data_IF_375644678173
#
_entry.id   IF_375644678173
#
_cell.length_a   1.000
_cell.length_b   1.000
_cell.length_c   1.000
_cell.angle_alpha   90.00
_cell.angle_beta   90.00
_cell.angle_gamma   90.00
#
_symmetry.space_group_name_H-M   'P 1'
#
loop_
_entity.id
_entity.type
_entity.pdbx_description
1 polymer ?
#
# COMPACT_ATOMS: atom_id res chain seq x y z
N UNK A 1 15.73 -4.74 37.57
CA UNK A 1 15.96 -3.67 37.05
C UNK A 1 14.30 -2.80 36.75
N UNK A 2 14.35 -2.07 37.40
CA UNK A 2 12.73 -1.33 37.30
C UNK A 2 12.60 -0.91 35.63
N UNK A 3 11.30 -1.03 34.71
CA UNK A 3 11.21 -0.56 33.39
C UNK A 3 10.53 0.96 33.50
N UNK A 4 11.31 2.05 33.69
CA UNK A 4 10.98 3.31 33.42
C UNK A 4 10.06 3.50 32.38
N UNK A 5 8.44 4.08 32.94
CA UNK A 5 7.50 4.09 32.11
C UNK A 5 7.65 5.29 31.93
N UNK A 6 7.75 5.14 30.52
CA UNK A 6 7.81 5.50 29.07
C UNK A 6 6.82 7.12 29.16
N UNK A 7 6.78 8.45 29.33
CA UNK A 7 5.25 9.04 29.11
C UNK A 7 5.24 8.91 27.57
N UNK A 8 3.67 8.78 27.09
CA UNK A 8 2.95 8.55 25.75
C UNK A 8 3.44 9.40 25.62
N UNK A 9 3.50 9.20 23.85
CA UNK A 9 3.21 10.78 23.03
C UNK A 9 2.01 11.50 22.78
N UNK A 10 1.83 12.44 23.03
CA UNK A 10 0.84 12.79 22.73
C UNK A 10 -0.44 12.74 21.31
N UNK A 11 0.85 11.83 20.62
CA UNK A 11 -0.39 10.99 19.52
C UNK A 11 -1.33 10.12 19.74
N UNK A 12 -1.65 10.20 21.17
CA UNK A 12 -2.52 8.97 21.58
C UNK A 12 -3.89 8.95 20.77
N UNK A 13 -4.10 8.61 19.28
CA UNK A 13 -5.39 8.29 18.77
C UNK A 13 -4.70 7.94 17.01
N UNK A 14 -4.96 6.79 17.22
CA UNK A 14 -4.42 6.13 15.50
C UNK A 14 -5.17 6.84 14.79
N UNK A 15 -4.89 7.22 13.60
CA UNK A 15 -5.72 8.22 12.24
C UNK A 15 -6.33 7.08 11.57
N UNK A 16 -7.75 7.29 12.45
CA UNK A 16 -8.98 6.42 11.99
C UNK A 16 -10.02 6.93 11.78
N UNK A 17 -10.89 6.57 10.59
CA UNK A 17 -11.86 6.03 10.79
C UNK A 17 -12.21 4.48 10.47
N UNK A 18 -13.01 3.44 11.38
CA UNK A 18 -13.38 2.20 10.92
C UNK A 18 -14.58 2.63 9.66
N UNK A 19 -14.11 1.56 8.50
CA UNK A 19 -14.80 0.28 8.04
C UNK A 19 -14.53 -0.74 8.62
N UNK A 20 -15.70 -1.58 8.91
CA UNK A 20 -15.68 -2.84 9.51
C UNK A 20 -15.13 -3.51 8.66
N UNK A 21 -14.98 -3.37 7.63
CA UNK A 21 -14.25 -4.78 6.73
C UNK A 21 -12.75 -5.01 6.86
N UNK A 22 -12.54 -6.35 7.03
CA UNK A 22 -10.93 -6.94 7.28
C UNK A 22 -10.64 -6.91 5.78
N UNK A 23 -9.06 -7.07 5.98
CA UNK A 23 -8.08 -7.33 5.05
C UNK A 23 -8.12 -8.72 5.21
N UNK A 24 -7.85 -9.25 3.77
CA UNK A 24 -7.37 -10.64 3.44
C UNK A 24 -6.65 -11.00 4.35
N UNK A 25 -5.78 -10.56 4.59
CA UNK A 25 -4.41 -10.57 5.68
C UNK A 25 -4.64 -11.17 7.06
N UNK A 26 -5.93 -10.27 7.17
CA UNK A 26 -6.11 -10.13 8.74
C UNK A 26 -7.43 -11.08 8.83
N UNK A 27 -8.07 -11.69 8.01
CA UNK A 27 -9.38 -12.50 8.62
C UNK A 27 -9.30 -13.58 8.94
N UNK A 28 -8.44 -14.13 9.01
CA UNK A 28 -8.14 -15.62 9.17
C UNK A 28 -7.35 -16.51 10.40
N UNK A 29 -7.49 -15.56 11.66
CA UNK A 29 -6.84 -16.30 13.21
C UNK A 29 -8.32 -16.26 13.78
N UNK A 30 -9.41 -16.46 13.26
CA UNK A 30 -10.59 -17.19 14.32
C UNK A 30 -10.25 -19.02 14.89
N UNK A 31 -10.05 -18.96 15.54
CA UNK A 31 -9.92 -20.39 16.54
C UNK A 31 -10.76 -20.83 16.46
N UNK A 32 -10.99 -22.05 15.85
CA UNK A 32 -12.58 -22.54 16.08
C UNK A 32 -13.19 -22.60 17.67
N UNK A 33 -13.81 -21.94 17.77
CA UNK A 33 -14.85 -21.87 18.75
C UNK A 33 -15.55 -22.67 18.75
N UNK A 34 -15.03 -23.77 20.05
CA UNK A 34 -15.22 -25.10 19.89
C UNK A 34 -16.91 -25.00 20.61
N UNK A 35 -17.43 -25.45 19.83
CA UNK A 35 -19.06 -25.30 20.55
C UNK A 35 -19.13 -26.17 21.86
N UNK A 36 -19.27 -25.40 22.60
CA UNK A 36 -19.93 -26.12 24.17
C UNK A 36 -21.28 -26.49 23.88
N UNK A 37 -21.67 -27.94 23.74
CA UNK A 37 -23.28 -28.28 23.73
C UNK A 37 -23.70 -28.18 25.05
N UNK A 38 -25.00 -27.99 25.08
CA UNK A 38 -25.57 -27.89 26.28
C UNK A 38 -25.81 -29.13 27.21
N UNK A 39 -25.54 -28.87 28.52
CA UNK A 39 -25.46 -29.98 29.52
C UNK A 39 -27.27 -30.56 29.87
N UNK A 40 -27.44 -31.70 29.39
CA UNK A 40 -28.99 -32.15 30.12
C UNK A 40 -28.20 -33.22 30.70
N UNK A 41 -29.41 -33.61 31.71
CA UNK A 41 -28.70 -34.19 33.29
C UNK A 41 -28.62 -35.67 33.05
N UNK A 42 -27.83 -36.56 34.03
CA UNK A 42 -27.68 -37.15 34.35
C UNK A 42 -28.88 -38.50 35.10
N UNK A 43 -29.32 -39.19 34.04
CA UNK A 43 -30.09 -40.75 34.66
C UNK A 43 -29.68 -41.46 33.81
N UNK A 44 -29.11 -42.81 34.09
CA UNK A 44 -29.03 -43.66 33.24
C UNK A 44 -30.08 -44.97 33.49
N UNK A 45 -30.07 -46.49 32.35
CA UNK A 45 -28.82 -47.04 32.69
C UNK A 45 -28.66 -47.99 30.90
N UNK A 46 -27.32 -48.11 31.63
CA UNK A 46 -26.87 -49.32 30.41
C UNK A 46 -27.63 -50.13 29.51
N UNK A 47 -26.86 -50.10 28.06
CA UNK A 47 -27.63 -51.81 26.81
C UNK A 47 -26.12 -51.64 26.02
N UNK A 48 -25.44 -52.25 25.99
CA UNK A 48 -24.25 -52.76 25.18
C UNK A 48 -24.70 -52.64 23.48
N UNK A 49 -23.78 -51.90 22.91
CA UNK A 49 -23.47 -52.42 21.39
C UNK A 49 -22.31 -51.82 21.21
N UNK A 50 -21.30 -52.74 20.94
CA UNK A 50 -19.76 -52.45 20.49
C UNK A 50 -19.96 -52.03 18.87
N UNK A 51 -19.48 -50.69 18.93
CA UNK A 51 -19.69 -50.09 17.70
C UNK A 51 -17.70 -49.42 17.85
N UNK A 52 -16.81 -50.02 17.25
CA UNK A 52 -15.73 -49.37 16.82
C UNK A 52 -15.66 -48.16 16.15
N UNK A 53 -15.91 -46.99 16.71
CA UNK A 53 -15.83 -45.78 15.82
C UNK A 53 -14.28 -45.57 15.19
N UNK A 54 -14.04 -46.30 14.17
CA UNK A 54 -12.85 -46.23 13.93
C UNK A 54 -12.61 -44.55 13.76
N UNK A 55 -11.65 -43.96 14.78
CA UNK A 55 -11.06 -42.59 14.84
C UNK A 55 -10.00 -42.28 13.18
N UNK A 56 -10.62 -42.32 12.17
CA UNK A 56 -10.08 -42.16 11.39
C UNK A 56 -9.73 -40.40 11.18
N UNK A 57 -8.83 -40.33 11.25
CA UNK A 57 -8.30 -38.78 11.34
C UNK A 57 -7.99 -38.95 9.99
N UNK A 58 -8.95 -38.71 9.63
CA UNK A 58 -8.74 -38.29 7.97
C UNK A 58 -7.45 -36.98 7.90
N UNK A 59 -6.25 -37.48 7.02
CA UNK A 59 -5.27 -37.29 6.67
C UNK A 59 -5.58 -35.87 6.22
N UNK A 60 -5.38 -34.61 6.85
CA UNK A 60 -5.41 -33.32 6.05
C UNK A 60 -4.70 -33.80 4.85
N UNK A 61 -5.55 -33.33 3.77
CA UNK A 61 -5.48 -33.40 2.51
C UNK A 61 -3.54 -32.90 2.08
N UNK A 62 -2.67 -33.05 1.41
CA UNK A 62 -1.71 -32.41 1.29
C UNK A 62 -2.00 -30.96 0.86
N UNK A 63 -2.50 -30.99 0.07
CA UNK A 63 -3.22 -29.32 -0.52
C UNK A 63 -4.06 -28.91 0.36
N UNK A 64 -4.35 -28.77 1.17
CA UNK A 64 -4.86 -28.46 2.66
C UNK A 64 -4.26 -28.02 3.28
N UNK A 65 -2.78 -28.61 3.11
CA UNK A 65 -1.61 -28.47 4.48
C UNK A 65 -0.94 -27.38 3.47
N UNK A 66 -0.30 -27.44 2.78
CA UNK A 66 -0.01 -26.71 1.69
C UNK A 66 -0.55 -25.24 1.44
N UNK A 67 -2.00 -25.04 1.23
CA UNK A 67 -2.62 -23.80 1.49
C UNK A 67 -2.46 -22.93 2.89
N UNK A 68 -2.66 -24.09 4.09
CA UNK A 68 -2.81 -23.31 5.23
C UNK A 68 -0.90 -22.96 5.82
N UNK A 69 -0.18 -23.29 4.91
CA UNK A 69 1.41 -22.98 5.20
C UNK A 69 1.42 -21.47 4.28
N UNK A 70 0.73 -21.58 2.79
CA UNK A 70 1.31 -20.45 2.34
C UNK A 70 0.07 -19.16 2.74
N UNK A 71 -1.23 -19.33 3.31
CA UNK A 71 -1.94 -18.60 4.35
C UNK A 71 -0.62 -17.88 5.07
N UNK A 72 -0.67 -18.80 6.39
CA UNK A 72 0.35 -18.60 7.48
C UNK A 72 1.95 -17.48 6.88
N UNK A 73 2.23 -18.30 5.88
CA UNK A 73 3.64 -17.55 5.41
C UNK A 73 3.72 -16.97 3.87
N UNK A 74 3.26 -15.89 3.93
CA UNK A 74 2.36 -15.42 2.33
C UNK A 74 3.97 -15.09 1.53
N UNK A 75 4.61 -14.83 1.99
CA UNK A 75 5.93 -15.13 1.21
C UNK A 75 6.54 -16.60 0.47
N UNK A 76 5.52 -17.53 0.77
CA UNK A 76 5.99 -18.82 0.17
C UNK A 76 5.54 -18.59 -0.90
N UNK A 77 4.51 -18.20 -1.63
CA UNK A 77 3.80 -18.27 -3.02
C UNK A 77 4.57 -17.34 -3.91
N UNK A 78 5.01 -16.37 -4.21
CA UNK A 78 5.95 -15.82 -4.44
C UNK A 78 7.17 -16.13 -4.67
N UNK A 79 7.81 -16.66 -3.42
CA UNK A 79 9.19 -17.07 -3.61
C UNK A 79 9.10 -18.62 -4.70
N UNK A 80 7.92 -19.45 -4.31
CA UNK A 80 7.97 -20.46 -5.04
C UNK A 80 7.66 -20.70 -6.85
N UNK A 81 7.18 -19.34 -7.12
CA UNK A 81 6.99 -18.76 -8.57
C UNK A 81 8.65 -18.46 -8.58
N UNK A 82 9.29 -17.78 -7.67
CA UNK A 82 10.69 -17.24 -8.05
C UNK A 82 11.40 -18.04 -8.41
N UNK A 83 11.39 -19.64 -7.73
CA UNK A 83 12.28 -20.62 -7.86
C UNK A 83 12.17 -21.56 -8.77
N UNK A 84 10.66 -21.25 -9.16
CA UNK A 84 10.48 -22.04 -10.85
C UNK A 84 10.73 -21.67 -11.58
N UNK A 85 10.57 -19.99 -11.99
CA UNK A 85 11.25 -19.00 -12.82
C UNK A 85 12.94 -19.22 -12.85
N UNK A 86 13.77 -18.96 -11.18
CA UNK A 86 14.97 -19.51 -12.18
C UNK A 86 15.49 -20.59 -12.40
N UNK A 87 14.74 -21.70 -11.91
CA UNK A 87 14.93 -23.19 -12.32
C UNK A 87 15.05 -23.50 -13.63
N UNK A 88 13.88 -22.51 -14.06
CA UNK A 88 13.75 -23.07 -15.37
C UNK A 88 14.32 -21.93 -16.70
N UNK A 89 14.96 -21.15 -15.78
CA UNK A 89 16.38 -20.28 -16.50
C UNK A 89 17.55 -21.13 -16.46
N UNK A 90 17.83 -21.86 -15.04
CA UNK A 90 18.93 -22.42 -14.60
C UNK A 90 19.08 -24.04 -15.81
N UNK A 91 17.88 -24.52 -16.18
CA UNK A 91 17.74 -25.41 -17.10
C UNK A 91 18.69 -24.85 -18.93
N UNK A 92 18.91 -23.50 -19.35
CA UNK A 92 19.22 -23.27 -20.28
C UNK A 92 19.72 -21.69 -20.34
N UNK A 93 20.74 -21.38 -19.47
CA UNK A 93 21.03 -19.78 -19.24
C UNK A 93 21.90 -19.48 -20.46
N UNK A 94 21.31 -19.43 -21.40
CA UNK A 94 21.12 -18.61 -22.60
C UNK A 94 20.63 -17.51 -23.02
N UNK A 95 20.87 -16.64 -23.91
CA UNK A 95 20.13 -15.48 -24.61
C UNK A 95 18.78 -15.92 -25.33
N UNK A 96 18.74 -17.33 -25.48
CA UNK A 96 17.55 -17.91 -26.34
C UNK A 96 16.20 -18.30 -25.51
N UNK A 97 16.61 -18.53 -24.07
CA UNK A 97 15.49 -18.66 -23.29
C UNK A 97 14.68 -17.39 -22.92
N UNK A 98 13.59 -17.68 -23.31
CA UNK A 98 12.55 -16.31 -22.88
C UNK A 98 12.52 -15.85 -21.70
N UNK A 99 13.60 -16.52 -20.74
CA UNK A 99 13.22 -16.02 -19.34
C UNK A 99 14.55 -14.87 -19.22
N UNK A 100 15.24 -15.03 -20.12
CA UNK A 100 16.49 -14.42 -20.31
C UNK A 100 15.95 -13.09 -20.19
N UNK A 101 14.89 -11.95 -21.40
CA UNK A 101 14.30 -11.21 -20.77
C UNK A 101 13.50 -10.70 -19.84
N UNK A 102 13.04 -11.68 -19.12
CA UNK A 102 12.51 -11.33 -17.84
C UNK A 102 13.40 -10.87 -16.53
N UNK A 103 14.79 -11.74 -16.68
CA UNK A 103 15.94 -11.53 -15.58
C UNK A 103 16.52 -10.23 -16.39
N UNK A 104 17.30 -10.03 -17.62
CA UNK A 104 18.02 -9.21 -17.77
C UNK A 104 17.23 -7.90 -19.11
N UNK A 105 18.17 -6.97 -18.51
CA UNK A 105 17.48 -5.54 -19.99
C UNK A 105 18.13 -6.12 -21.35
N UNK A 106 16.98 -5.87 -22.00
CA UNK A 106 16.41 -5.95 -22.71
C UNK A 106 16.70 -5.10 -24.24
N UNK A 107 17.00 -5.78 -25.59
CA UNK A 107 17.46 -4.85 -26.65
C UNK A 107 18.92 -3.81 -26.31
N UNK A 108 19.58 -4.39 -25.98
CA UNK A 108 20.93 -3.56 -26.35
C UNK A 108 21.81 -2.97 -27.74
N UNK A 109 22.36 -1.63 -27.63
CA UNK A 109 22.32 -1.05 -28.62
C UNK A 109 23.93 -0.91 -28.99
N UNK A 110 24.21 -0.48 -29.77
CA UNK A 110 25.45 -0.17 -29.89
C UNK A 110 25.67 1.52 -29.25
N UNK A 111 26.88 1.79 -27.89
CA UNK A 111 27.42 3.15 -27.80
C UNK A 111 27.26 4.52 -28.77
N UNK A 112 26.79 5.36 -28.31
CA UNK A 112 26.63 6.57 -29.09
C UNK A 112 27.78 7.31 -29.83
N UNK A 113 28.75 7.34 -28.56
CA UNK A 113 30.17 7.67 -28.59
C UNK A 113 31.37 6.59 -28.69
N UNK A 114 32.76 6.40 -29.22
CA UNK A 114 33.89 5.51 -29.03
C UNK A 114 34.31 5.28 -27.10
N UNK A 115 34.04 4.36 -26.67
CA UNK A 115 34.16 3.89 -25.39
C UNK A 115 32.89 4.71 -24.68
N UNK A 116 31.87 4.78 -25.20
CA UNK A 116 30.67 5.08 -24.26
C UNK A 116 30.01 4.09 -23.67
N UNK A 117 28.84 3.92 -22.96
CA UNK A 117 28.11 2.98 -22.30
C UNK A 117 27.23 2.29 -23.32
N UNK A 118 27.02 0.99 -23.17
CA UNK A 118 25.87 0.40 -23.65
C UNK A 118 24.48 1.12 -23.26
N UNK A 119 23.69 1.62 -24.71
CA UNK A 119 22.70 1.47 -24.74
C UNK A 119 21.61 1.18 -24.80
N UNK A 120 20.35 0.98 -24.23
CA UNK A 120 19.22 0.10 -24.34
C UNK A 120 18.20 0.81 -25.01
N UNK A 121 17.44 -0.35 -25.94
CA UNK A 121 15.92 0.46 -26.64
C UNK A 121 15.10 0.04 -26.21
N UNK A 122 14.00 0.33 -26.28
CA UNK A 122 12.24 0.19 -25.76
C UNK A 122 11.91 -1.11 -26.52
N UNK A 123 11.09 -2.12 -25.89
CA UNK A 123 9.86 -2.92 -26.63
C UNK A 123 9.24 -4.01 -25.52
N UNK A 124 8.57 -5.03 -26.31
CA UNK A 124 7.39 -5.48 -25.27
C UNK A 124 8.15 -6.56 -24.42
N UNK A 125 9.16 -7.01 -24.51
CA UNK A 125 10.15 -7.46 -23.86
C UNK A 125 10.48 -7.38 -22.49
N UNK A 126 10.50 -5.87 -22.31
CA UNK A 126 10.68 -5.18 -21.32
C UNK A 126 8.88 -4.89 -20.10
N UNK A 127 8.14 -5.69 -20.91
CA UNK A 127 7.06 -6.20 -19.52
C UNK A 127 7.31 -7.19 -19.21
N UNK A 128 7.61 -8.59 -19.77
CA UNK A 128 8.50 -9.49 -18.88
C UNK A 128 9.07 -9.19 -18.09
N UNK A 129 10.24 -8.25 -18.05
CA UNK A 129 11.29 -7.79 -16.81
C UNK A 129 10.21 -7.16 -15.74
N UNK A 130 9.34 -6.30 -16.09
CA UNK A 130 8.33 -5.99 -15.63
C UNK A 130 7.96 -7.10 -14.41
N UNK A 131 7.31 -7.74 -15.00
CA UNK A 131 6.35 -9.28 -14.43
C UNK A 131 7.35 -9.74 -13.81
N UNK A 132 8.14 -10.36 -13.85
CA UNK A 132 9.38 -10.95 -13.26
C UNK A 132 9.76 -10.10 -11.79
N UNK A 133 10.02 -8.68 -11.99
CA UNK A 133 10.25 -7.96 -10.66
C UNK A 133 9.46 -7.26 -10.54
N UNK A 134 8.40 -7.61 -10.24
CA UNK A 134 6.92 -7.70 -9.65
C UNK A 134 6.64 -9.18 -8.72
N UNK A 135 7.28 -9.58 -9.24
CA UNK A 135 7.37 -11.18 -8.25
C UNK A 135 8.52 -11.03 -7.13
N UNK A 136 9.45 -10.85 -7.84
CA UNK A 136 10.55 -10.46 -6.88
C UNK A 136 10.27 -9.33 -6.03
N UNK A 137 9.82 -8.30 -6.26
CA UNK A 137 9.74 -7.47 -5.33
C UNK A 137 7.99 -7.71 -4.06
N UNK A 138 7.60 -8.67 -4.59
CA UNK A 138 6.19 -9.49 -3.83
C UNK A 138 6.93 -9.84 -3.14
N UNK A 139 7.91 -11.23 -3.32
CA UNK A 139 8.39 -12.18 -2.40
C UNK A 139 9.22 -10.84 -1.39
N UNK A 140 10.03 -10.11 -1.74
CA UNK A 140 11.08 -9.38 -0.83
C UNK A 140 10.05 -8.27 0.09
N UNK A 141 8.88 -7.77 0.03
CA UNK A 141 7.96 -7.46 0.76
C UNK A 141 7.30 -8.31 1.57
N UNK A 142 6.80 -9.23 1.45
CA UNK A 142 5.94 -10.47 2.36
C UNK A 142 7.83 -10.87 3.44
N UNK A 143 8.79 -11.72 2.45
CA UNK A 143 9.71 -11.60 3.27
C UNK A 143 10.16 -10.82 4.40
N UNK A 144 10.76 -9.67 4.21
CA UNK A 144 10.70 -8.81 5.49
C UNK A 144 9.42 -8.09 6.07
N UNK A 145 8.80 -8.05 5.82
CA UNK A 145 7.70 -7.82 6.52
C UNK A 145 7.21 -8.55 7.75
N UNK A 146 7.26 -10.18 7.29
CA UNK A 146 7.34 -11.59 8.05
C UNK A 146 8.34 -12.02 8.76
N UNK A 147 9.44 -11.56 8.28
CA UNK A 147 10.89 -11.95 8.72
C UNK A 147 11.85 -10.58 9.58
N UNK A 148 11.82 -9.95 9.62
CA UNK A 148 12.25 -8.56 9.71
C UNK A 148 11.65 -8.12 10.76
N UNK A 149 10.51 -7.19 9.60
CA UNK A 149 10.11 -5.95 10.14
C UNK A 149 9.38 -6.45 11.16
N UNK A 150 8.18 -7.73 11.31
CA UNK A 150 7.67 -8.21 12.55
C UNK A 150 8.14 -8.27 13.75
N UNK A 151 9.36 -9.23 13.89
CA UNK A 151 9.77 -9.54 15.47
C UNK A 151 10.45 -7.96 15.56
N UNK A 152 10.59 -7.20 15.30
CA UNK A 152 11.07 -5.81 15.07
C UNK A 152 10.10 -4.81 15.62
N UNK A 153 8.98 -4.74 15.22
CA UNK A 153 7.88 -3.89 15.87
C UNK A 153 7.07 -5.00 17.12
N UNK A 154 7.93 -5.91 17.97
CA UNK A 154 7.08 -6.92 18.96
C UNK A 154 8.40 -6.55 20.11
N UNK A 155 9.35 -6.31 19.30
CA UNK A 155 10.66 -5.52 20.55
C UNK A 155 10.59 -4.43 21.00
N UNK A 156 10.05 -3.81 19.60
CA UNK A 156 9.39 -1.76 19.66
C UNK A 156 8.08 -1.77 20.87
N UNK A 157 7.81 -3.17 21.35
CA UNK A 157 6.58 -2.77 21.77
C UNK A 157 5.03 -2.83 21.62
N UNK A 158 5.00 -2.90 19.76
CA UNK A 158 3.91 -2.60 19.11
C UNK A 158 2.96 -3.55 19.10
N UNK A 159 1.87 -3.29 20.14
CA UNK A 159 0.84 -4.34 20.36
C UNK A 159 -0.31 -3.66 19.21
N UNK A 160 -1.12 -4.90 18.69
CA UNK A 160 -2.21 -5.21 18.29
C UNK A 160 -1.86 -5.36 16.96
N UNK A 161 -3.12 -6.29 16.39
CA UNK A 161 -2.77 -7.02 14.86
C UNK A 161 -2.67 -6.08 13.76
N UNK A 162 -3.99 -4.94 13.67
CA UNK A 162 -3.74 -3.53 13.30
C UNK A 162 -2.71 -2.72 12.58
N UNK A 163 -2.53 -2.60 14.47
CA UNK A 163 -1.32 -1.21 14.38
C UNK A 163 -0.04 -1.64 13.92
N UNK A 164 0.35 -3.24 14.34
CA UNK A 164 1.30 -3.94 13.49
C UNK A 164 1.68 -4.25 12.47
N UNK A 165 0.45 -4.66 11.40
CA UNK A 165 0.38 -4.57 10.43
C UNK A 165 0.44 -3.02 9.60
N UNK A 166 -0.13 -2.25 9.90
CA UNK A 166 0.21 -0.38 9.30
C UNK A 166 1.70 -0.27 9.68
N UNK A 167 1.86 -0.25 11.20
CA UNK A 167 3.52 -0.54 10.90
C UNK A 167 4.43 -0.97 10.23
N UNK A 168 4.32 -2.24 9.93
CA UNK A 168 5.14 -3.07 8.94
C UNK A 168 5.35 -2.51 7.40
N UNK A 169 3.60 -2.05 6.71
CA UNK A 169 3.71 -1.25 5.81
C UNK A 169 4.51 -0.35 5.24
N UNK A 170 4.35 0.79 6.77
CA UNK A 170 5.11 1.53 6.72
C UNK A 170 6.85 2.04 6.40
N UNK A 171 6.78 0.87 7.48
CA UNK A 171 8.74 0.18 7.50
C UNK A 171 9.05 -0.10 6.24
N UNK A 172 8.77 -1.20 5.84
CA UNK A 172 8.79 -1.93 4.22
C UNK A 172 8.94 -0.50 3.06
N UNK A 173 8.06 0.67 3.00
CA UNK A 173 8.09 1.72 2.82
C UNK A 173 9.04 2.47 2.58
N UNK A 174 9.22 2.70 3.89
CA UNK A 174 10.91 3.49 4.04
C UNK A 174 11.52 2.46 4.09
N UNK A 175 11.83 1.42 4.21
CA UNK A 175 13.49 1.28 3.71
C UNK A 175 13.72 0.75 2.19
N UNK A 176 12.28 0.41 1.02
CA UNK A 176 12.15 0.81 -0.16
C UNK A 176 12.76 2.12 -0.73
N UNK A 177 11.89 2.85 -0.23
CA UNK A 177 12.05 4.49 -0.61
C UNK A 177 14.05 5.19 -0.10
N UNK A 178 14.28 4.50 0.46
CA UNK A 178 15.87 4.74 1.22
C UNK A 178 16.52 4.29 0.45
N UNK A 179 16.49 3.20 -0.38
CA UNK A 179 17.68 2.43 -1.46
C UNK A 179 16.85 3.01 -2.89
N UNK A 180 15.98 2.77 -3.28
CA UNK A 180 15.38 3.76 -4.69
C UNK A 180 15.42 5.14 -4.89
N UNK A 181 15.23 6.04 -3.92
CA UNK A 181 15.08 7.48 -3.56
C UNK A 181 17.10 7.74 -4.18
N UNK A 182 18.02 7.58 -3.05
CA UNK A 182 19.02 7.62 -3.57
C UNK A 182 19.67 7.23 -5.03
N UNK A 183 19.25 6.14 -5.10
CA UNK A 183 19.37 5.52 -6.53
C UNK A 183 19.17 6.23 -8.05
N UNK A 184 17.66 6.44 -7.90
CA UNK A 184 17.28 7.91 -8.81
C UNK A 184 17.57 9.06 -9.08
N UNK A 185 18.57 9.91 -7.41
CA UNK A 185 19.05 10.60 -7.79
C UNK A 185 20.49 10.26 -8.36
N UNK A 186 21.18 9.38 -8.29
CA UNK A 186 22.38 9.33 -9.13
C UNK A 186 22.38 8.65 -10.33
N UNK A 187 20.78 8.41 -10.63
CA UNK A 187 20.77 7.91 -12.15
C UNK A 187 20.12 9.31 -12.67
N UNK A 188 19.41 10.29 -12.09
CA UNK A 188 18.76 11.66 -12.74
C UNK A 188 20.11 12.47 -13.15
N UNK A 189 21.61 12.50 -11.90
CA UNK A 189 22.58 13.06 -12.23
C UNK A 189 23.76 12.80 -13.04
N UNK A 190 23.08 11.60 -13.64
CA UNK A 190 23.88 11.10 -14.99
C UNK A 190 23.46 10.96 -16.26
N UNK A 191 22.42 12.16 -16.60
CA UNK A 191 21.09 12.09 -17.74
C UNK A 191 21.01 13.95 -17.29
N UNK A 192 21.00 14.49 -18.50
CA UNK A 192 20.34 15.44 -18.74
C UNK A 192 19.15 16.63 -18.00
N UNK A 193 18.78 16.15 -17.36
CA UNK A 193 17.50 16.22 -16.11
C UNK A 193 18.13 16.86 -15.19
N UNK A 194 19.42 16.29 -14.72
CA UNK A 194 19.72 16.92 -13.73
C UNK A 194 19.34 17.91 -12.35
N UNK A 195 18.74 17.61 -11.47
CA UNK A 195 17.89 19.09 -10.90
C UNK A 195 16.56 19.95 -11.58
N UNK A 196 16.22 18.65 -12.17
CA UNK A 196 14.41 19.01 -12.75
C UNK A 196 14.69 20.22 -13.70
N UNK A 197 15.97 19.91 -14.56
CA UNK A 197 16.09 20.70 -15.54
C UNK A 197 15.01 20.20 -17.00
N UNK A 198 14.03 21.30 -16.73
CA UNK A 198 12.94 21.04 -17.74
C UNK A 198 12.93 21.38 -19.15
N UNK A 199 13.87 21.79 -20.11
CA UNK A 199 14.15 22.21 -21.34
C UNK A 199 14.81 20.75 -21.95
N UNK A 200 15.85 19.83 -21.03
CA UNK A 200 16.44 18.22 -21.12
C UNK A 200 15.00 17.74 -21.69
N UNK A 201 13.74 17.80 -20.75
CA UNK A 201 13.20 16.88 -20.74
C UNK A 201 12.50 16.65 -22.40
N UNK A 202 12.41 17.73 -23.43
CA UNK A 202 11.86 18.30 -24.63
C UNK A 202 13.40 18.03 -26.01
N UNK A 203 14.38 18.65 -25.16
CA UNK A 203 15.80 18.52 -25.90
C UNK A 203 16.02 16.93 -26.50
N UNK A 204 16.04 16.79 -27.85
CA UNK A 204 16.79 15.48 -28.27
C UNK A 204 15.59 14.51 -28.51
N UNK A 205 14.39 15.31 -27.91
CA UNK A 205 13.27 13.98 -28.19
C UNK A 205 12.95 13.59 -29.58
N UNK A 206 12.66 12.11 -29.95
CA UNK A 206 12.38 11.10 -29.01
C UNK A 206 13.69 10.54 -28.41
N UNK A 207 13.32 10.27 -27.00
CA UNK A 207 14.44 9.63 -26.22
C UNK A 207 13.87 8.19 -25.97
N UNK A 208 14.76 7.19 -27.44
CA UNK A 208 14.47 6.11 -27.75
C UNK A 208 15.25 4.70 -26.50
N UNK A 209 16.79 5.70 -26.54
CA UNK A 209 17.36 5.02 -25.68
C UNK A 209 17.78 5.13 -24.46
N UNK A 210 17.96 4.53 -23.76
CA UNK A 210 18.70 5.06 -22.52
C UNK A 210 20.20 3.99 -21.76
N UNK A 211 20.96 5.13 -21.23
CA UNK A 211 21.54 3.80 -20.72
C UNK A 211 21.35 2.51 -19.68
N UNK A 212 21.92 2.01 -19.09
CA UNK A 212 21.58 0.73 -18.63
C UNK A 212 21.21 1.28 -17.14
N UNK A 213 21.59 1.75 -16.54
CA UNK A 213 21.39 2.32 -15.28
C UNK A 213 19.80 2.85 -15.05
N UNK A 214 19.81 3.76 -16.23
CA UNK A 214 18.35 4.40 -16.29
C UNK A 214 16.99 3.68 -16.57
N UNK A 215 17.83 2.66 -17.51
CA UNK A 215 16.16 1.77 -17.89
C UNK A 215 16.41 0.91 -16.89
N UNK A 216 17.18 0.16 -16.09
CA UNK A 216 16.80 -0.64 -14.92
C UNK A 216 16.23 0.42 -14.29
N UNK A 217 16.63 1.46 -13.43
CA UNK A 217 15.93 1.85 -12.58
C UNK A 217 14.24 1.94 -12.94
N UNK A 218 13.89 2.86 -14.03
CA UNK A 218 13.01 3.10 -14.79
C UNK A 218 12.08 1.75 -14.53
N UNK A 219 12.31 0.87 -15.03
CA UNK A 219 11.49 -0.51 -15.14
C UNK A 219 11.08 -1.48 -13.67
N UNK A 220 11.92 -1.20 -12.77
CA UNK A 220 11.87 -1.66 -11.16
C UNK A 220 11.08 -0.77 -10.45
N UNK A 221 10.78 0.43 -11.22
CA UNK A 221 10.21 1.22 -10.33
C UNK A 221 8.40 0.85 -11.19
N UNK A 222 8.71 0.52 -12.14
CA UNK A 222 7.39 0.12 -13.19
C UNK A 222 6.90 -1.13 -12.42
N UNK A 223 7.80 -1.90 -12.05
CA UNK A 223 7.75 -3.24 -11.20
C UNK A 223 6.81 -3.22 -10.04
N UNK A 224 7.82 -2.19 -9.16
CA UNK A 224 6.80 -1.86 -7.94
C UNK A 224 5.75 -1.22 -7.77
N UNK A 225 5.32 -0.42 -8.73
CA UNK A 225 4.55 0.00 -9.19
C UNK A 225 3.23 -0.58 -9.24
N UNK A 226 3.38 -1.60 -10.28
CA UNK A 226 2.58 -2.96 -10.93
C UNK A 226 2.74 -3.62 -9.54
N UNK A 227 3.41 -3.93 -8.57
CA UNK A 227 3.04 -4.57 -7.37
C UNK A 227 2.65 -4.38 -6.17
N UNK A 228 2.40 -2.69 -6.76
CA UNK A 228 1.52 -1.92 -5.18
C UNK A 228 -0.07 -1.90 -5.66
N UNK A 229 -0.03 -2.15 -7.29
CA UNK A 229 -1.47 -1.71 -7.84
C UNK A 229 -2.61 -3.49 -7.24
N UNK A 230 -1.25 -4.63 -7.41
CA UNK A 230 -1.89 -5.48 -7.32
C UNK A 230 -2.19 -6.19 -5.62
N UNK A 231 -1.11 -5.50 -4.79
CA UNK A 231 -1.82 -5.25 -3.12
C UNK A 231 -2.81 -4.68 -3.04
N UNK A 232 -3.20 -3.52 -3.75
CA UNK A 232 -4.47 -2.80 -3.86
C UNK A 232 -5.50 -3.36 -4.50
N UNK A 233 -5.36 -3.80 -5.36
CA UNK A 233 -6.98 -4.62 -6.23
C UNK A 233 -6.73 -6.31 -5.81
N UNK A 234 -6.03 -6.75 -5.00
CA UNK A 234 -6.57 -8.17 -4.44
C UNK A 234 -6.82 -7.60 -2.78
N UNK A 235 -6.61 -6.53 -2.49
CA UNK A 235 -7.40 -5.94 -0.84
C UNK A 235 -6.16 -6.68 0.05
N UNK A 236 -5.23 -6.86 -0.32
CA UNK A 236 -4.27 -7.75 0.87
C UNK A 236 -4.15 -6.74 2.25
N UNK A 237 -3.95 -5.43 2.04
CA UNK A 237 -4.29 -4.40 2.56
C UNK A 237 -5.18 -3.91 3.29
N UNK A 238 -5.62 -3.60 4.26
CA UNK A 238 -7.12 -3.31 4.53
C UNK A 238 -7.65 -1.65 4.33
N UNK A 239 -8.92 -1.33 3.26
CA UNK A 239 -9.45 -0.50 2.75
C UNK A 239 -9.22 0.54 3.29
N UNK A 240 -8.32 1.93 3.13
CA UNK A 240 -8.19 2.99 4.23
C UNK A 240 -9.34 4.15 3.73
N UNK A 241 -9.41 5.36 4.57
CA UNK A 241 -10.50 5.62 4.18
C UNK A 241 -10.90 6.88 2.57
N UNK A 242 -9.26 6.85 2.79
CA UNK A 242 -9.27 7.54 1.30
C UNK A 242 -8.68 6.33 0.09
N UNK A 243 -9.37 5.66 0.00
CA UNK A 243 -9.42 4.46 -0.87
C UNK A 243 -9.73 4.47 -2.58
N UNK A 244 -10.92 5.29 -2.65
CA UNK A 244 -11.18 5.11 -4.00
C UNK A 244 -10.47 6.28 -4.58
N UNK A 245 -9.37 7.14 -3.66
CA UNK A 245 -8.84 8.61 -4.20
C UNK A 245 -7.50 7.89 -4.41
N UNK A 246 -6.86 6.67 -3.77
CA UNK A 246 -6.08 5.96 -3.71
C UNK A 246 -5.84 5.24 -4.89
N UNK A 247 -7.08 4.27 -5.20
CA UNK A 247 -7.33 3.59 -6.54
C UNK A 247 -7.07 4.57 -7.91
N UNK A 248 -8.14 5.86 -7.71
CA UNK A 248 -7.87 6.82 -8.63
C UNK A 248 -6.48 7.13 -8.95
N UNK A 249 -5.63 7.47 -8.09
CA UNK A 249 -4.33 7.65 -8.19
C UNK A 249 -3.58 6.39 -8.62
N UNK A 250 -3.83 5.12 -8.62
CA UNK A 250 -3.24 3.87 -9.28
C UNK A 250 -3.49 3.88 -10.80
N UNK A 251 -4.47 4.58 -10.82
CA UNK A 251 -5.04 4.48 -12.64
C UNK A 251 -4.21 5.50 -13.13
N UNK A 252 -4.15 6.66 -12.52
CA UNK A 252 -3.33 7.73 -12.71
C UNK A 252 -1.52 7.39 -13.00
N UNK A 253 -1.14 6.88 -12.20
CA UNK A 253 -0.06 6.36 -11.75
C UNK A 253 0.83 5.33 -12.94
N UNK A 254 -0.33 4.46 -13.39
CA UNK A 254 0.10 3.23 -13.87
C UNK A 254 0.00 4.02 -15.76
N UNK A 255 -1.26 4.74 -16.00
CA UNK A 255 -1.13 5.49 -16.94
C UNK A 255 -0.10 6.37 -17.11
N UNK A 256 0.63 7.46 -16.28
CA UNK A 256 1.71 8.09 -16.84
C UNK A 256 2.65 7.20 -16.91
N UNK A 257 3.08 6.08 -16.35
CA UNK A 257 4.26 5.03 -16.35
C UNK A 257 4.58 4.34 -17.73
N UNK A 258 3.51 3.73 -18.33
CA UNK A 258 2.75 2.81 -19.24
C UNK A 258 3.00 4.10 -20.37
N UNK A 259 2.17 5.35 -20.92
CA UNK A 259 2.32 6.02 -21.67
C UNK A 259 4.04 6.95 -21.97
N UNK A 260 4.01 7.48 -20.84
CA UNK A 260 5.37 8.12 -20.77
C UNK A 260 6.77 7.00 -21.33
N UNK A 261 6.53 5.73 -20.77
CA UNK A 261 7.80 4.60 -21.55
C UNK A 261 7.27 4.30 -22.83
N UNK A 262 6.20 4.47 -23.37
CA UNK A 262 4.94 3.72 -25.20
C UNK A 262 5.95 5.21 -25.92
N UNK A 263 5.96 6.38 -25.49
CA UNK A 263 6.03 7.33 -26.40
C UNK A 263 6.93 8.28 -25.87
N UNK A 264 7.76 7.58 -25.11
CA UNK A 264 9.72 8.28 -24.97
C UNK A 264 9.09 9.64 -23.99
N UNK A 265 8.81 10.02 -23.09
CA UNK A 265 8.42 10.79 -22.29
C UNK A 265 9.26 10.04 -20.87
N UNK A 266 10.17 9.74 -21.22
CA UNK A 266 10.93 8.91 -19.81
C UNK A 266 11.46 9.67 -18.98
N UNK A 267 12.14 11.03 -19.53
CA UNK A 267 12.94 11.91 -18.74
C UNK A 267 12.10 12.55 -17.33
N UNK A 268 11.00 13.06 -18.28
CA UNK A 268 9.78 13.40 -17.43
C UNK A 268 9.32 12.57 -16.14
N UNK A 269 8.98 11.12 -16.88
CA UNK A 269 8.70 9.88 -15.79
C UNK A 269 9.49 10.18 -14.67
N UNK A 270 11.24 10.08 -14.86
CA UNK A 270 11.92 9.63 -13.97
C UNK A 270 12.19 10.98 -12.98
N UNK A 271 11.68 12.26 -13.70
CA UNK A 271 11.74 13.32 -12.18
C UNK A 271 10.20 13.14 -11.96
N UNK A 272 9.09 12.81 -12.01
CA UNK A 272 7.79 12.51 -11.40
C UNK A 272 8.34 11.31 -10.67
N UNK A 273 9.03 10.30 -10.74
CA UNK A 273 9.49 8.91 -10.02
C UNK A 273 10.00 9.68 -8.48
N UNK A 274 11.42 10.02 -8.93
CA UNK A 274 12.44 10.51 -8.11
C UNK A 274 11.41 11.72 -6.91
N UNK A 275 10.44 13.05 -7.35
CA UNK A 275 9.99 13.78 -6.21
C UNK A 275 8.78 12.95 -5.41
N UNK A 276 8.21 11.72 -6.22
CA UNK A 276 7.14 10.68 -5.35
C UNK A 276 7.93 10.07 -4.42
N UNK A 277 9.24 9.40 -5.04
CA UNK A 277 9.98 8.40 -4.43
C UNK A 277 10.61 8.81 -2.66
N UNK A 278 11.16 10.15 -3.00
CA UNK A 278 11.68 11.08 -1.81
C UNK A 278 10.83 11.77 -0.59
N UNK A 279 9.52 11.93 -1.31
CA UNK A 279 8.55 12.82 -0.66
C UNK A 279 7.46 11.46 0.36
N UNK A 280 7.36 10.46 -0.48
CA UNK A 280 7.17 9.05 0.59
C UNK A 280 7.86 8.31 1.49
N UNK A 281 9.45 8.57 1.32
CA UNK A 281 10.03 8.16 2.10
C UNK A 281 10.17 8.62 3.52
N UNK A 282 9.69 10.12 3.32
CA UNK A 282 9.72 11.24 4.26
C UNK A 282 8.69 10.85 5.27
N UNK A 283 6.92 10.49 4.26
CA UNK A 283 5.63 10.36 4.79
C UNK A 283 5.63 8.60 5.56
N UNK A 284 6.37 8.02 5.14
CA UNK A 284 6.60 6.49 5.61
C UNK A 284 7.00 6.63 6.72
N UNK A 285 7.88 7.39 7.40
CA UNK A 285 9.47 7.42 7.84
C UNK A 285 8.53 8.04 9.15
N UNK A 286 7.83 9.29 9.08
CA UNK A 286 7.22 10.49 9.60
C UNK A 286 5.85 9.44 10.78
N UNK A 287 5.09 8.49 9.70
CA UNK A 287 4.35 7.66 10.80
C UNK A 287 4.98 6.65 11.13
N UNK A 288 6.08 5.99 10.75
CA UNK A 288 6.99 5.19 11.51
C UNK A 288 7.55 5.40 12.69
N UNK A 289 7.94 6.79 12.94
CA UNK A 289 8.55 7.66 14.20
C UNK A 289 6.99 7.63 15.27
N UNK A 290 5.97 8.45 14.89
CA UNK A 290 4.72 8.38 15.43
C UNK A 290 3.95 6.87 15.96
N UNK A 291 4.34 5.66 15.53
CA UNK A 291 4.38 4.39 15.79
C UNK A 291 5.12 3.86 16.77
N UNK A 292 6.65 4.75 16.53
CA UNK A 292 7.18 4.50 18.15
C UNK A 292 7.32 5.65 19.01
N UNK A 293 6.30 5.99 19.07
CA UNK A 293 6.33 7.47 20.07
C UNK A 293 7.70 8.24 20.30
N UNK A 294 8.45 8.48 19.16
CA UNK A 294 9.73 9.54 19.19
C UNK A 294 9.59 10.62 19.76
N UNK A 295 10.31 11.18 20.27
CA UNK A 295 10.56 12.51 20.73
C UNK A 295 9.90 13.05 19.54
N UNK A 296 11.41 13.23 18.62
CA UNK A 296 11.13 13.65 17.46
C UNK A 296 10.22 13.60 16.18
N UNK A 297 9.39 12.62 16.94
CA UNK A 297 8.35 12.70 15.71
C UNK A 297 7.66 14.06 14.78
N UNK A 298 7.38 15.61 16.16
CA UNK A 298 7.04 16.35 15.33
C UNK A 298 7.86 17.34 14.21
N UNK A 299 8.96 17.64 14.62
CA UNK A 299 9.75 18.62 13.98
C UNK A 299 10.32 17.39 12.35
N UNK A 300 9.97 16.62 12.63
CA UNK A 300 10.29 14.87 11.75
C UNK A 300 9.13 15.47 10.65
N UNK A 301 7.90 15.59 11.28
CA UNK A 301 6.06 15.72 10.55
C UNK A 301 6.44 17.16 9.96
N UNK A 302 6.96 18.06 10.45
CA UNK A 302 7.19 19.78 9.79
C UNK A 302 7.98 19.42 8.75
N UNK A 303 9.28 18.99 8.66
CA UNK A 303 10.14 18.53 7.50
C UNK A 303 9.42 17.85 6.80
N UNK A 304 8.56 17.05 6.58
CA UNK A 304 7.85 16.13 6.26
C UNK A 304 6.86 16.65 4.82
N UNK A 305 6.06 17.96 5.70
CA UNK A 305 5.07 19.06 4.97
C UNK A 305 5.96 19.57 4.32
N UNK A 306 6.92 20.44 4.35
CA UNK A 306 8.06 21.24 3.82
C UNK A 306 8.31 20.59 2.39
N UNK A 307 9.07 19.32 2.65
CA UNK A 307 9.33 18.35 1.74
C UNK A 307 8.49 17.80 0.50
N UNK A 308 7.88 17.71 1.24
CA UNK A 308 6.09 17.29 0.31
C UNK A 308 5.50 18.46 -0.62
N UNK A 309 5.41 20.16 0.11
CA UNK A 309 5.26 20.70 -0.72
C UNK A 309 6.14 21.08 -1.65
N UNK A 310 7.36 20.98 -1.39
CA UNK A 310 8.21 21.61 -2.29
C UNK A 310 8.79 20.17 -3.87
N UNK A 311 8.73 19.08 -3.57
CA UNK A 311 8.57 17.70 -4.49
C UNK A 311 7.26 17.59 -4.71
N UNK A 312 6.30 17.52 -3.95
CA UNK A 312 5.18 17.20 -5.12
C UNK A 312 4.06 18.26 -5.48
N UNK A 313 4.53 19.49 -5.49
CA UNK A 313 3.58 20.59 -6.00
C UNK A 313 4.58 21.30 -6.39
N UNK A 314 5.83 22.31 -6.34
CA UNK A 314 6.66 23.14 -6.59
C UNK A 314 7.25 22.48 -7.57
N UNK A 315 7.93 21.53 -8.14
CA UNK A 315 8.42 20.41 -8.91
C UNK A 315 7.18 20.19 -9.86
N UNK A 316 6.25 19.53 -9.27
CA UNK A 316 5.44 18.97 -10.60
C UNK A 316 4.64 20.46 -10.96
N UNK A 317 4.27 21.82 -10.76
CA UNK A 317 3.83 22.69 -11.10
C UNK A 317 5.15 23.67 -12.08
N UNK A 318 6.57 23.43 -12.00
CA UNK A 318 7.36 23.39 -12.44
C UNK A 318 7.32 22.65 -13.98
N UNK A 319 7.09 21.18 -14.03
CA UNK A 319 6.52 20.55 -14.72
C UNK A 319 5.70 20.85 -15.91
N UNK A 320 4.37 20.97 -15.36
CA UNK A 320 3.68 21.49 -15.83
C UNK A 320 3.26 22.31 -16.91
N UNK A 321 4.24 23.42 -16.33
CA UNK A 321 4.22 24.91 -17.21
C UNK A 321 5.01 25.00 -18.05
N UNK A 322 6.27 23.70 -18.28
CA UNK A 322 7.10 23.46 -19.05
C UNK A 322 6.39 22.74 -19.90
N UNK A 323 5.00 21.97 -20.06
CA UNK A 323 4.70 21.37 -20.84
C UNK A 323 3.66 22.16 -21.43
N UNK A 324 3.16 23.12 -20.82
CA UNK A 324 2.59 24.59 -21.83
C UNK A 324 3.45 24.76 -22.29
N UNK A 325 4.65 25.95 -21.97
CA UNK A 325 5.34 26.86 -22.88
C UNK A 325 6.50 25.97 -23.44
N UNK A 326 7.59 25.26 -22.89
CA UNK A 326 8.47 24.57 -23.67
C UNK A 326 8.01 23.09 -24.40
N UNK A 327 6.84 22.85 -24.65
CA UNK A 327 6.50 21.34 -25.22
C UNK A 327 6.38 21.89 -26.79
N UNK A 328 6.28 22.91 -26.81
CA UNK A 328 5.76 23.53 -28.29
C UNK A 328 7.08 23.69 -28.95
N UNK A 329 8.53 24.35 -28.00
CA UNK A 329 8.87 25.38 -28.70
C UNK A 329 10.42 24.67 -28.70
N UNK A 330 10.52 23.88 -27.59
CA UNK A 330 11.69 22.97 -27.77
C UNK A 330 11.69 21.82 -28.60
N UNK A 331 12.24 21.46 -29.43
CA UNK A 331 12.45 20.42 -30.62
C UNK A 331 11.50 20.34 -31.60
N UNK A 332 11.67 19.53 -32.53
CA UNK A 332 9.91 19.08 -33.04
C UNK A 332 9.08 18.81 -32.73
N UNK A 333 8.17 19.63 -33.34
CA UNK A 333 6.39 19.83 -32.90
C UNK A 333 5.57 19.13 -33.70
N UNK A 334 6.08 17.69 -34.30
CA UNK A 334 4.77 17.04 -35.21
C UNK A 334 4.72 15.51 -35.09
N UNK A 335 3.60 14.91 -35.58
CA UNK A 335 3.73 13.20 -35.24
C UNK A 335 4.11 12.63 -36.18
N UNK A 336 5.24 11.77 -36.17
CA UNK A 336 5.45 11.28 -37.15
C UNK A 336 6.20 10.14 -36.84
N UNK A 337 5.07 9.27 -36.85
CA UNK A 337 5.12 7.22 -36.61
C UNK A 337 6.58 6.68 -37.23
N UNK A 338 7.25 6.93 -38.06
CA UNK A 338 8.25 6.00 -38.97
C UNK A 338 9.52 6.86 -37.91
N UNK A 339 9.66 8.10 -37.16
CA UNK A 339 10.47 8.47 -36.82
C UNK A 339 9.75 8.09 -34.93
N UNK A 340 9.14 7.88 -35.16
CA UNK A 340 8.42 7.41 -33.51
C UNK A 340 8.33 9.19 -32.85
N UNK A 341 8.28 9.93 -33.74
CA UNK A 341 8.12 11.55 -33.43
C UNK A 341 6.58 11.76 -32.26
N UNK A 342 6.54 11.85 -31.30
CA UNK A 342 5.13 11.48 -30.74
C UNK A 342 5.04 12.99 -30.34
N UNK A 343 5.77 13.65 -30.04
CA UNK A 343 5.32 15.11 -30.00
C UNK A 343 4.23 16.33 -30.62
N UNK A 344 3.44 16.00 -30.63
CA UNK A 344 2.09 16.35 -31.12
C UNK A 344 1.43 17.12 -30.03
N UNK A 345 0.45 17.82 -30.47
CA UNK A 345 -0.90 18.64 -29.56
C UNK A 345 -1.77 17.40 -28.61
N UNK A 346 -1.94 16.67 -29.39
CA UNK A 346 -2.31 15.29 -28.57
C UNK A 346 -1.63 15.19 -27.53
N UNK A 347 -0.45 14.56 -27.35
CA UNK A 347 0.15 13.75 -26.35
C UNK A 347 0.66 15.39 -25.64
N UNK A 348 0.78 16.45 -25.83
CA UNK A 348 0.32 17.27 -24.88
C UNK A 348 -0.77 17.74 -24.33
N UNK A 349 -1.73 17.66 -24.97
CA UNK A 349 -3.14 17.81 -23.85
C UNK A 349 -3.14 16.70 -22.51
N UNK A 350 -3.13 14.92 -23.33
CA UNK A 350 -2.79 14.29 -22.45
C UNK A 350 -1.84 14.05 -21.17
N UNK A 351 -0.66 14.36 -21.52
CA UNK A 351 0.39 14.53 -20.86
C UNK A 351 -0.31 15.43 -19.06
N UNK A 352 -0.75 16.76 -20.28
CA UNK A 352 -0.52 17.45 -19.01
C UNK A 352 -1.89 17.28 -18.17
N UNK A 353 -3.13 16.91 -18.96
CA UNK A 353 -3.82 16.40 -18.28
C UNK A 353 -3.51 15.01 -17.08
N UNK A 354 -2.97 14.08 -17.44
CA UNK A 354 -2.47 13.18 -16.48
C UNK A 354 -1.73 13.39 -15.56
N UNK A 355 -0.84 14.67 -15.75
CA UNK A 355 -0.16 15.45 -14.72
C UNK A 355 -0.97 15.92 -13.58
N UNK A 356 -1.59 17.12 -14.55
CA UNK A 356 -2.60 17.59 -13.46
C UNK A 356 -3.45 17.29 -12.56
N UNK A 357 -4.34 15.67 -12.87
CA UNK A 357 -4.61 14.72 -12.57
C UNK A 357 -3.55 14.35 -11.43
N UNK A 358 -2.49 14.03 -11.26
CA UNK A 358 -1.50 13.53 -10.56
C UNK A 358 -1.69 14.93 -9.47
N UNK A 359 -1.86 16.08 -10.27
CA UNK A 359 -1.34 17.15 -8.67
C UNK A 359 -2.64 17.24 -8.20
N UNK A 360 -3.89 17.36 -8.74
CA UNK A 360 -5.21 17.45 -8.18
C UNK A 360 -4.56 16.33 -7.15
N UNK A 361 -4.60 15.06 -7.26
CA UNK A 361 -4.57 14.29 -6.36
C UNK A 361 -3.59 14.54 -4.82
N UNK A 362 -2.57 15.00 -5.31
CA UNK A 362 -1.74 15.42 -4.75
C UNK A 362 -2.08 16.58 -3.66
N UNK A 363 -3.01 17.58 -4.17
CA UNK A 363 -3.17 18.79 -3.48
C UNK A 363 -4.66 17.78 -2.62
N UNK A 364 -5.35 17.01 -2.77
CA UNK A 364 -6.25 16.73 -2.33
C UNK A 364 -5.43 15.88 -0.78
N UNK A 365 -4.40 15.05 -0.67
CA UNK A 365 -3.70 14.82 0.21
C UNK A 365 -2.99 15.80 1.32
N UNK A 366 -2.70 17.31 0.37
CA UNK A 366 -1.84 18.28 1.45
C UNK A 366 -2.96 18.86 2.26
N UNK A 367 -4.04 19.29 1.43
CA UNK A 367 -5.03 19.02 2.42
C UNK A 367 -5.12 18.03 3.72
N UNK A 368 -5.40 16.75 3.42
CA UNK A 368 -5.64 15.90 4.64
C UNK A 368 -4.23 16.28 5.71
N UNK A 369 -3.19 16.41 4.96
CA UNK A 369 -1.93 16.91 5.79
C UNK A 369 -1.96 18.26 6.61
N UNK A 370 -2.10 19.03 6.16
CA UNK A 370 -2.73 19.94 6.60
C UNK A 370 -3.16 20.30 7.51
N UNK A 371 -4.32 19.24 7.81
CA UNK A 371 -5.35 19.40 8.45
C UNK A 371 -4.78 18.82 9.87
N UNK A 372 -4.07 18.04 9.79
CA UNK A 372 -3.38 17.08 10.73
C UNK A 372 -2.56 17.89 11.29
N UNK A 373 -1.91 19.03 10.90
CA UNK A 373 -0.93 19.78 11.32
C UNK A 373 -1.72 20.62 12.01
N UNK A 374 -2.37 21.39 11.44
CA UNK A 374 -3.51 21.99 12.02
C UNK A 374 -3.74 21.60 13.34
N UNK A 375 -4.66 20.94 13.56
CA UNK A 375 -4.85 19.90 14.71
C UNK A 375 -3.58 19.65 15.81
N UNK A 376 -2.30 19.62 15.21
CA UNK A 376 -1.35 19.17 16.35
C UNK A 376 -0.96 20.48 16.74
N UNK A 377 -1.07 20.95 15.77
CA UNK A 377 -0.34 22.59 16.84
C UNK A 377 -1.84 23.93 17.37
N UNK A 378 -2.66 23.18 17.13
CA UNK A 378 -3.87 23.70 18.11
C UNK A 378 -4.42 23.05 19.12
N UNK A 379 -3.87 21.58 18.53
CA UNK A 379 -4.74 20.50 20.13
C UNK A 379 -3.43 20.76 21.20
N UNK A 380 -2.10 21.12 20.89
CA UNK A 380 -1.31 21.07 22.07
C UNK A 380 -1.24 22.55 22.69
N UNK A 381 -2.06 23.73 22.10
CA UNK A 381 -2.31 24.91 22.56
C UNK A 381 -3.68 25.28 23.94
N UNK A 382 -4.31 23.78 23.44
CA UNK A 382 -5.37 23.90 24.38
C UNK A 382 -5.57 23.25 25.31
N UNK A 383 -4.86 22.22 25.94
CA UNK A 383 -4.50 21.42 26.63
C UNK A 383 -3.78 21.50 28.47
N UNK A 384 -3.99 22.80 28.54
CA UNK A 384 -3.07 23.15 30.04
C UNK A 384 -4.15 24.10 30.90
N UNK A 385 -5.82 24.03 30.59
CA UNK A 385 -6.18 24.26 31.31
C UNK A 385 -7.53 23.51 31.64
N UNK A 386 -8.17 22.84 31.36
CA UNK A 386 -9.55 21.61 31.24
C UNK A 386 -9.28 20.67 30.82
N UNK A 387 -9.57 19.68 31.74
CA UNK A 387 -10.04 17.96 31.83
C UNK A 387 -8.72 17.05 31.36
N UNK A 388 -8.31 15.60 32.03
CA UNK A 388 -9.13 15.09 33.08
C UNK A 388 -10.71 15.40 32.68
N UNK A 389 -10.47 14.06 31.42
CA UNK A 389 -11.82 13.10 30.91
C UNK A 389 -11.76 11.88 30.10
N UNK A 390 -10.72 12.08 29.66
CA UNK A 390 -10.67 10.60 28.58
C UNK A 390 -10.13 9.32 29.00
N UNK A 391 -9.40 9.70 30.26
CA UNK A 391 -9.51 8.06 30.87
C UNK A 391 -10.61 6.95 31.08
N UNK A 392 -11.89 7.69 31.30
CA UNK A 392 -13.09 6.30 31.68
C UNK A 392 -13.50 5.81 30.73
N UNK A 393 -13.34 5.61 29.10
CA UNK A 393 -13.84 5.09 28.59
C UNK A 393 -12.46 4.03 28.65
N UNK A 394 -11.53 3.84 28.63
CA UNK A 394 -10.70 2.49 28.35
C UNK A 394 -10.62 1.46 29.63
N UNK A 395 -11.31 2.21 30.71
CA UNK A 395 -11.33 1.44 32.10
C UNK A 395 -13.18 0.25 31.79
N UNK A 396 -13.48 1.29 30.60
CA UNK A 396 -15.25 0.14 30.56
C UNK A 396 -15.27 -0.71 29.74
N UNK A 397 -14.25 -0.61 28.67
CA UNK A 397 -14.14 -1.74 27.71
C UNK A 397 -13.26 -2.95 28.63
N UNK A 398 -12.31 -2.54 29.18
CA UNK A 398 -11.83 -4.09 30.26
C UNK A 398 -12.51 -4.38 31.22
N UNK A 399 -13.85 -3.72 31.82
CA UNK A 399 -14.52 -4.53 32.51
C UNK A 399 -15.88 -4.92 32.05
N UNK A 400 -16.24 -4.44 30.93
CA UNK A 400 -17.34 -5.28 29.81
C UNK A 400 -16.60 -6.89 29.61
N UNK A 401 -15.30 -7.06 29.75
CA UNK A 401 -14.82 -8.18 29.33
C UNK A 401 -14.62 -9.38 30.17
N UNK A 402 -14.12 -8.70 31.07
CA UNK A 402 -14.41 -9.67 32.39
C UNK A 402 -16.08 -10.34 32.72
N UNK A 403 -17.17 -9.54 32.51
CA UNK A 403 -18.36 -9.91 33.37
C UNK A 403 -19.13 -10.10 32.18
N UNK A 404 -19.25 -10.44 30.82
CA UNK A 404 -20.01 -11.33 29.66
C UNK A 404 -21.47 -10.98 29.52
N UNK A 405 -21.90 -9.42 29.68
CA UNK A 405 -22.73 -9.11 29.01
C UNK A 405 -22.51 -8.17 27.33
N UNK A 406 -23.49 -8.80 26.72
CA UNK A 406 -23.30 -8.14 25.22
C UNK A 406 -24.22 -7.05 25.51
N UNK A 407 -23.70 -6.12 24.68
CA UNK A 407 -24.17 -4.38 24.39
C UNK A 407 -24.84 -4.65 23.02
N UNK A 408 -26.40 -4.66 23.08
CA UNK A 408 -27.08 -4.04 21.85
C UNK A 408 -26.90 -3.03 20.81
N UNK A 409 -26.78 -3.07 19.83
CA UNK A 409 -26.63 -2.08 18.86
C UNK A 409 -27.93 -1.74 18.71
N UNK A 410 -28.21 -0.11 19.42
CA UNK A 410 -29.36 0.93 18.92
C UNK A 410 -28.97 2.03 18.19
N UNK A 411 -29.49 1.90 16.95
CA UNK A 411 -29.33 2.88 15.48
C UNK A 411 -30.58 3.84 16.42
N UNK A 412 -30.27 4.89 16.16
CA UNK A 412 -31.39 6.36 16.53
C UNK A 412 -31.79 6.93 15.34
N UNK A 413 -33.26 6.56 15.35
CA UNK A 413 -33.87 7.41 14.33
C UNK A 413 -35.61 7.77 14.90
N UNK A 414 -35.76 9.20 14.82
CA UNK A 414 -36.63 10.11 15.29
C UNK A 414 -37.44 9.34 16.25
N UNK A 415 -37.68 10.55 17.15
CA UNK A 415 -39.29 10.32 18.25
C UNK A 415 -40.11 10.89 17.36
N UNK A 416 -40.94 10.48 17.87
CA UNK A 416 -42.71 10.67 17.10
C UNK A 416 -43.44 9.25 17.13
N UNK A 417 -44.38 9.31 18.94
CA UNK A 417 -45.68 9.19 19.23
C UNK A 417 -45.52 7.42 19.82
N UNK A 418 -46.33 7.68 20.91
CA UNK A 418 -47.28 6.89 21.66
C UNK A 418 -46.93 5.12 21.58
N UNK A 419 -46.56 5.10 23.32
CA UNK A 419 -46.71 3.72 23.97
C UNK A 419 -48.48 2.58 23.31
N UNK A 420 -47.65 1.70 22.57
CA UNK A 420 -48.56 0.44 23.23
C UNK A 420 -47.08 -1.08 23.34
N UNK A 421 -47.65 -1.61 24.15
CA UNK A 421 -46.83 -3.05 24.43
C UNK A 421 -47.35 -4.06 23.25
N UNK A 422 -46.29 -4.55 22.69
CA UNK A 422 -46.67 -6.26 21.89
C UNK A 422 -47.62 -6.93 22.36
N UNK A 423 -48.38 -6.96 21.86
CA UNK A 423 -49.54 -8.11 21.65
C UNK A 423 -49.04 -9.45 20.67
N UNK A 424 -48.87 -10.44 21.35
CA UNK A 424 -48.73 -11.94 20.17
C UNK A 424 -49.97 -12.34 19.48
N UNK A 425 -49.53 -12.79 18.67
CA UNK A 425 -50.58 -12.92 17.29
C UNK A 425 -50.43 -14.82 16.91
N UNK A 426 -51.58 -15.48 16.79
CA UNK A 426 -51.76 -17.20 16.35
C UNK A 426 -52.34 -17.15 14.89
N UNK A 427 -51.77 -17.73 14.07
CA UNK A 427 -52.71 -17.64 12.67
C UNK A 427 -53.22 -16.06 12.13
N UNK A 428 -52.54 -15.06 12.69
CA UNK A 428 -53.50 -13.72 12.17
C UNK A 428 -54.52 -12.91 13.17
N UNK A 429 -54.76 -13.86 14.09
CA UNK A 429 -55.60 -13.26 15.40
C UNK A 429 -55.02 -12.81 16.58
N UNK A 430 -55.47 -12.01 17.57
CA UNK A 430 -55.04 -11.48 18.43
C UNK A 430 -55.43 -12.59 19.62
N UNK A 431 -54.32 -13.43 20.49
CA UNK A 431 -54.72 -14.01 21.94
C UNK A 431 -54.91 -12.85 23.26
N UNK A 432 -56.51 -12.97 23.22
CA UNK A 432 -56.97 -12.46 24.39
C UNK A 432 -57.53 -13.72 25.34
N UNK A 433 -56.15 -13.44 26.25
CA UNK A 433 -56.47 -14.30 27.56
C UNK A 433 -57.43 -14.00 28.39
N UNK A 434 -58.53 -14.61 28.66
CA UNK A 434 -59.60 -14.36 29.54
C UNK A 434 -59.23 -14.78 31.19
N UNK A 435 -59.10 -13.35 32.05
CA UNK A 435 -59.14 -13.68 33.38
C UNK A 435 -60.05 -14.50 33.91
N UNK A 436 -60.23 -15.27 34.81
CA UNK A 436 -61.30 -16.00 35.56
C UNK A 436 -60.31 -15.92 37.04
N UNK A 437 -61.46 -14.54 37.88
CA UNK A 437 -61.28 -14.54 39.45
C UNK A 437 -60.15 -14.27 39.94
#
# INVERSE_FOLDING_TARGET
MPRVRRKSSNLGADIRGDTSAPAMSTMNEFSPIEPQAPKWDQVAPSRSSSKSQSKRRKSRSLLRRFKDNCLKHTWLLPLLILVVLLSAYAVNPTPSNPLHSAIFLSYPQPPKTPGGPVMYGKGPKDIAFVAFYTIVLSFTREFLMQRMIRPLAVWCGIRGKGKTARFMEQVYTAIYFAIFGPFGLYVMSRSDIWYFNTTAMFEGFPHREHEALFKAYYLLEASYWAQQAIVLMLQLEKPRKDFKELVGHHIITLALIGLSYRFHFTYMGIAVYITHDISDFFLATSKTFNYLDLAITAPYFGVFVGVWIYLRHVLNLKILWAVLTEFRTVGPFELNWETQQYKCWISQYITFALLASLQAVNLFWLFLILRILKNYLFTNVKKDERSEDEDSEEEEETTARATGVESSSMTARNVGKENQAPQVLVNGQPLHSSKKD
#
